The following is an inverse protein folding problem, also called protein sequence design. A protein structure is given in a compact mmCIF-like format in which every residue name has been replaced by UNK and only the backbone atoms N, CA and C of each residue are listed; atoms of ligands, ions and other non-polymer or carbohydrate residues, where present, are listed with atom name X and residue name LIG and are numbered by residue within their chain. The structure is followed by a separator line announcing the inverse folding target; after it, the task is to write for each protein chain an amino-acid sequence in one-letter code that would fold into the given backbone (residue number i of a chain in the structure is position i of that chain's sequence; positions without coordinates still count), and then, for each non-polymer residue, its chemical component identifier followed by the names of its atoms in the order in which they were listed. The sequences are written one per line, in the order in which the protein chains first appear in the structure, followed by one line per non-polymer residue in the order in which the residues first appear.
data_IF_329639187970
#
_entry.id   IF_329639187970
#
_cell.length_a   1.000
_cell.length_b   1.000
_cell.length_c   1.000
_cell.angle_alpha   90.00
_cell.angle_beta   90.00
_cell.angle_gamma   90.00
#
_symmetry.space_group_name_H-M   'P 1'
#
loop_
_entity.id
_entity.type
_entity.pdbx_description
1 polymer ?
#
# COMPACT_ATOMS: atom_id res chain seq x y z
N UNK A 1 0.98 3.02 15.15
CA UNK A 1 0.40 3.25 13.36
C UNK A 1 1.23 4.51 12.81
N UNK A 2 1.08 5.55 12.95
CA UNK A 2 1.33 6.94 12.31
C UNK A 2 3.20 6.27 12.37
N UNK A 3 4.12 6.22 13.61
CA UNK A 3 4.80 6.44 13.72
C UNK A 3 5.81 4.75 13.38
N UNK A 4 5.42 3.82 13.26
CA UNK A 4 5.92 2.59 13.08
C UNK A 4 5.44 1.74 11.65
N UNK A 5 3.90 2.28 11.03
CA UNK A 5 3.17 1.57 10.00
C UNK A 5 2.87 2.60 9.01
N UNK A 6 2.67 4.00 9.38
CA UNK A 6 2.74 4.86 8.60
C UNK A 6 3.67 5.95 8.15
N UNK A 7 3.41 7.51 8.14
CA UNK A 7 4.23 8.40 7.10
C UNK A 7 5.05 8.69 7.81
N UNK A 8 5.78 8.28 9.14
CA UNK A 8 6.96 9.36 9.47
C UNK A 8 8.12 8.76 9.12
N UNK A 9 8.15 7.12 8.76
CA UNK A 9 9.37 7.03 8.29
C UNK A 9 9.37 6.75 6.51
N UNK A 10 9.83 6.66 5.65
CA UNK A 10 9.19 5.61 4.56
C UNK A 10 9.71 4.77 4.24
N UNK A 11 10.56 3.87 4.64
CA UNK A 11 10.20 2.38 5.12
C UNK A 11 8.78 1.97 5.56
N UNK A 12 8.02 1.91 6.20
CA UNK A 12 7.47 1.78 7.18
C UNK A 12 6.02 1.32 6.16
N UNK A 13 6.23 2.22 5.41
CA UNK A 13 5.11 2.07 4.31
C UNK A 13 5.66 1.91 2.79
N UNK A 14 6.66 2.03 2.60
CA UNK A 14 7.34 1.22 1.42
C UNK A 14 7.70 -0.29 1.29
N UNK A 15 7.60 -0.62 2.49
CA UNK A 15 7.76 -2.31 2.73
C UNK A 15 6.41 -3.06 1.70
N UNK A 16 5.25 -2.59 1.42
CA UNK A 16 4.37 -2.82 1.50
C UNK A 16 4.37 -2.89 -0.52
N UNK A 17 5.42 -2.19 -1.54
CA UNK A 17 5.45 -2.21 -2.40
C UNK A 17 5.53 -2.99 -3.51
N UNK A 18 5.40 -4.55 -2.47
CA UNK A 18 5.62 -5.75 -3.48
C UNK A 18 3.90 -6.34 -3.63
N UNK A 19 3.13 -5.95 -3.33
CA UNK A 19 1.53 -5.96 -2.97
C UNK A 19 1.41 -4.72 -4.39
N UNK A 20 1.65 -3.34 -4.17
CA UNK A 20 1.61 -2.24 -5.19
C UNK A 20 2.11 -3.01 -6.60
N UNK A 21 3.63 -3.55 -6.68
CA UNK A 21 3.46 -3.93 -7.52
C UNK A 21 3.25 -5.56 -8.44
N UNK A 22 2.36 -6.07 -7.00
CA UNK A 22 1.36 -6.70 -7.96
C UNK A 22 0.13 -6.25 -8.27
N UNK A 23 -0.54 -5.32 -8.02
CA UNK A 23 -1.37 -4.77 -8.60
C UNK A 23 -1.61 -4.34 -9.93
N UNK A 24 -0.19 -3.24 -10.26
CA UNK A 24 0.28 -3.31 -11.89
C UNK A 24 0.33 -4.43 -12.73
N UNK A 25 0.66 -5.45 -12.39
CA UNK A 25 1.11 -6.61 -12.78
C UNK A 25 -0.11 -7.25 -12.90
N UNK A 26 -1.34 -7.33 -12.06
CA UNK A 26 -2.81 -7.85 -12.34
C UNK A 26 -2.95 -7.16 -13.55
N UNK A 27 -3.76 -6.13 -13.39
CA UNK A 27 -4.27 -5.25 -14.74
C UNK A 27 -3.68 -5.23 -16.18
N UNK A 28 -2.51 -5.07 -16.33
CA UNK A 28 -1.33 -5.59 -17.14
C UNK A 28 -1.52 -6.65 -17.63
N UNK A 29 -1.50 -7.78 -17.32
CA UNK A 29 -1.62 -9.24 -17.24
C UNK A 29 -3.54 -9.01 -17.97
N UNK A 30 -4.13 -8.49 -17.42
CA UNK A 30 -5.41 -8.12 -17.73
C UNK A 30 -6.01 -6.99 -19.09
N UNK A 31 -4.75 -6.16 -19.02
CA UNK A 31 -5.04 -5.47 -20.38
C UNK A 31 -4.55 -6.24 -21.53
N UNK A 32 -3.41 -6.95 -21.04
CA UNK A 32 -3.02 -7.70 -22.45
C UNK A 32 -3.50 -8.76 -22.93
N UNK A 33 -4.36 -9.48 -22.34
CA UNK A 33 -5.38 -10.36 -22.90
C UNK A 33 -6.58 -10.03 -23.62
N UNK A 34 -6.99 -8.52 -23.52
CA UNK A 34 -8.32 -7.76 -23.94
C UNK A 34 -9.34 -8.69 -23.94
N UNK A 35 -9.21 -9.29 -22.75
CA UNK A 35 -10.74 -10.42 -22.39
C UNK A 35 -11.63 -9.08 -21.29
N UNK A 36 -12.80 -9.60 -21.67
CA UNK A 36 -13.85 -8.82 -20.89
C UNK A 36 -14.49 -9.25 -19.52
N UNK A 37 -13.97 -10.80 -19.37
CA UNK A 37 -14.22 -11.55 -18.51
C UNK A 37 -14.52 -11.13 -17.04
N UNK A 38 -14.87 -11.06 -16.27
CA UNK A 38 -14.52 -10.56 -14.64
C UNK A 38 -14.09 -11.23 -14.03
N UNK A 39 -12.77 -10.43 -13.70
CA UNK A 39 -11.61 -11.26 -12.81
C UNK A 39 -11.43 -10.49 -11.50
N UNK A 40 -11.16 -10.94 -10.42
CA UNK A 40 -10.81 -10.68 -8.64
C UNK A 40 -9.77 -10.59 -8.37
N UNK A 41 -8.48 -10.21 -7.57
CA UNK A 41 -7.93 -11.22 -6.47
C UNK A 41 -8.26 -10.25 -5.21
N UNK A 42 -8.22 -11.37 -4.08
CA UNK A 42 -8.32 -10.89 -2.73
C UNK A 42 -7.66 -11.24 -1.89
N UNK A 43 -6.67 -10.33 -1.04
CA UNK A 43 -5.89 -10.92 -0.32
C UNK A 43 -6.48 -10.06 1.22
N UNK A 44 -6.43 -11.25 1.94
CA UNK A 44 -6.11 -11.02 3.64
C UNK A 44 -5.64 -10.99 4.63
N UNK A 45 -5.49 -9.56 5.41
CA UNK A 45 -4.55 -9.23 5.56
C UNK A 45 -4.50 -8.68 7.23
N UNK A 46 -3.80 -8.34 8.10
CA UNK A 46 -3.77 -7.52 9.26
C UNK A 46 -3.82 -6.30 9.15
N UNK A 47 -4.42 -5.93 10.45
CA UNK A 47 -4.13 -3.98 10.32
C UNK A 47 -2.68 -3.72 10.17
N UNK A 48 -1.54 -4.32 10.57
CA UNK A 48 0.03 -4.03 10.20
C UNK A 48 0.17 -3.78 8.80
N UNK A 49 -0.10 -4.54 7.96
CA UNK A 49 0.24 -4.62 6.67
C UNK A 49 -0.98 -4.08 5.62
N UNK A 50 -2.18 -3.50 6.30
CA UNK A 50 -3.43 -2.93 5.74
C UNK A 50 -3.01 -1.22 5.09
N UNK A 51 -2.68 -0.94 6.83
CA UNK A 51 -2.16 0.47 7.04
C UNK A 51 -0.97 0.93 5.88
N UNK A 52 0.04 0.13 6.08
CA UNK A 52 1.28 0.76 5.03
C UNK A 52 0.94 0.50 3.73
N UNK A 53 0.22 -0.32 3.39
CA UNK A 53 -0.22 -0.32 1.59
C UNK A 53 -1.42 1.06 1.60
N UNK A 54 -2.25 1.07 2.55
CA UNK A 54 -3.12 2.66 2.46
C UNK A 54 -2.23 3.96 2.03
N UNK A 55 -1.08 4.00 2.92
CA UNK A 55 0.12 4.68 3.11
C UNK A 55 0.99 4.82 1.93
N UNK A 56 0.67 3.54 1.30
CA UNK A 56 1.25 3.57 0.28
C UNK A 56 1.42 4.13 -1.27
N UNK A 57 -0.32 4.39 -1.19
CA UNK A 57 -0.99 5.04 -2.04
C UNK A 57 -1.37 6.46 -1.95
N UNK A 58 -0.51 6.98 -0.50
CA UNK A 58 -0.69 8.40 -0.27
C UNK A 58 -1.85 8.65 0.33
N UNK A 59 -2.86 7.83 0.70
CA UNK A 59 -4.04 8.07 1.61
C UNK A 59 -3.70 8.48 2.83
N UNK A 60 -5.00 9.34 3.49
CA UNK A 60 -4.74 9.83 4.66
C UNK A 60 -3.95 10.28 5.46
N UNK A 61 -2.90 11.08 3.97
CA UNK A 61 -1.55 11.82 4.53
C UNK A 61 -1.90 13.59 4.70
N UNK A 62 -1.49 13.25 6.71
CA UNK A 62 -1.75 14.82 6.52
C UNK A 62 -0.87 15.75 5.86
N UNK A 63 -1.25 16.86 6.33
CA UNK A 63 0.00 18.09 5.25
C UNK A 63 1.17 18.05 6.38
N UNK A 64 0.63 17.99 7.79
CA UNK A 64 1.64 18.27 8.68
C UNK A 64 2.11 17.38 9.23
N UNK A 65 3.70 16.72 9.41
CA UNK A 65 3.90 15.62 10.65
C UNK A 65 2.99 15.32 11.96
N UNK A 66 2.26 14.37 12.39
CA UNK A 66 1.93 13.90 13.35
C UNK A 66 2.74 13.98 14.19
N UNK A 67 2.66 14.91 15.69
CA UNK A 67 4.06 15.17 16.71
C UNK A 67 3.08 14.37 17.87
N UNK A 68 3.99 13.90 18.51
CA UNK A 68 3.43 13.34 20.11
C UNK A 68 2.98 14.51 21.35
N UNK A 69 3.38 16.16 20.89
CA UNK A 69 3.22 17.27 21.45
C UNK A 69 1.83 18.03 21.44
N UNK A 70 0.78 17.62 20.01
CA UNK A 70 -0.37 18.07 20.12
C UNK A 70 -1.36 17.18 18.99
N UNK A 71 -2.59 16.65 19.75
CA UNK A 71 -3.56 15.97 18.52
C UNK A 71 -4.22 17.57 18.26
N UNK A 72 -3.67 17.26 16.73
CA UNK A 72 -4.79 17.84 15.69
C UNK A 72 -5.61 17.72 15.44
N UNK A 73 -7.14 18.08 15.84
CA UNK A 73 -8.32 17.45 15.43
C UNK A 73 -8.60 17.61 13.85
N UNK A 74 -8.25 18.19 13.43
CA UNK A 74 -8.57 18.40 11.86
C UNK A 74 -7.56 17.09 11.06
N UNK A 75 -6.39 16.36 11.73
CA UNK A 75 -5.64 15.63 11.34
C UNK A 75 -6.59 14.16 10.08
N UNK A 76 -5.85 14.04 9.40
CA UNK A 76 -6.43 12.98 8.53
C UNK A 76 -6.15 11.66 8.58
N UNK A 77 -5.28 11.48 9.67
CA UNK A 77 -4.84 9.91 9.96
C UNK A 77 -5.28 9.68 11.46
N UNK A 78 -6.66 9.03 10.99
CA UNK A 78 -7.69 8.15 11.97
C UNK A 78 -7.59 7.05 11.91
N UNK A 79 -6.81 6.21 12.15
CA UNK A 79 -6.87 4.92 12.16
C UNK A 79 -7.82 3.98 12.36
N UNK A 80 -8.69 4.61 13.69
CA UNK A 80 -10.25 4.04 13.95
C UNK A 80 -11.23 4.39 13.49
N UNK A 81 -11.22 5.59 11.98
CA UNK A 81 -12.12 5.78 11.40
C UNK A 81 -11.41 4.66 9.29
N UNK A 82 -10.36 4.26 9.47
CA UNK A 82 -9.77 3.86 7.83
C UNK A 82 -9.53 2.58 8.38
N UNK A 83 -8.98 2.13 9.40
CA UNK A 83 -8.77 0.83 9.25
C UNK A 83 -9.30 0.38 10.85
N UNK A 84 -10.74 0.43 10.68
CA UNK A 84 -11.08 -0.37 11.64
C UNK A 84 -11.38 -1.94 11.00
N UNK A 85 -12.44 -3.03 12.33
CA UNK A 85 -12.71 -4.33 11.79
C UNK A 85 -13.31 -4.27 10.44
N UNK A 86 -12.72 -5.21 9.78
CA UNK A 86 -13.53 -5.66 8.17
C UNK A 86 -13.59 -4.15 7.30
N UNK A 87 -12.10 -3.44 7.52
CA UNK A 87 -12.13 -2.25 6.37
C UNK A 87 -11.55 -3.20 5.55
N UNK A 88 -11.78 -2.50 4.12
CA UNK A 88 -11.03 -2.66 3.22
C UNK A 88 -10.57 -1.66 1.90
N UNK A 89 -9.51 -2.22 1.18
CA UNK A 89 -9.69 -0.89 -0.40
C UNK A 89 -9.26 -1.80 -1.08
N UNK A 90 -10.19 -1.47 -2.38
CA UNK A 90 -10.34 -2.39 -3.48
C UNK A 90 -9.77 -1.23 -4.84
N UNK A 91 -9.31 -1.82 -5.18
CA UNK A 91 -8.42 -1.12 -6.94
C UNK A 91 -8.94 -1.95 -8.42
N UNK A 92 -9.92 -1.09 -9.00
CA UNK A 92 -10.78 -1.19 -10.20
C UNK A 92 -10.58 -1.11 -11.26
N UNK A 93 -9.96 -1.99 -12.17
CA UNK A 93 -9.77 -1.77 -13.32
C UNK A 93 -10.97 -1.72 -14.18
N UNK A 94 -11.57 -0.81 -14.92
CA UNK A 94 -13.02 -0.57 -16.00
C UNK A 94 -12.23 -0.33 -17.06
N UNK A 95 -13.28 -0.86 -18.32
CA UNK A 95 -13.22 -0.10 -19.41
C UNK A 95 -14.67 0.48 -19.85
N UNK A 96 -14.81 1.33 -21.29
CA UNK A 96 -16.22 1.38 -21.32
C UNK A 96 -16.84 0.88 -22.46
N UNK A 97 -17.76 0.19 -22.56
CA UNK A 97 -18.24 -0.50 -23.62
C UNK A 97 -18.35 0.11 -25.03
N UNK A 98 -17.43 -0.37 -26.05
CA UNK A 98 -16.96 0.08 -27.38
C UNK A 98 -15.76 1.24 -27.26
N UNK A 99 -14.75 0.78 -26.47
CA UNK A 99 -13.55 1.40 -26.18
C UNK A 99 -12.49 0.79 -25.70
N UNK A 100 -11.78 -0.53 -26.40
CA UNK A 100 -11.03 -1.57 -26.22
C UNK A 100 -9.88 -1.11 -25.87
N UNK A 101 -9.35 0.40 -25.39
CA UNK A 101 -8.45 1.15 -25.43
C UNK A 101 -7.83 1.67 -24.42
N UNK A 102 -9.25 2.45 -23.48
CA UNK A 102 -9.52 3.53 -22.58
C UNK A 102 -9.98 2.50 -21.29
N UNK A 103 -8.50 2.26 -20.66
CA UNK A 103 -8.78 1.58 -19.23
C UNK A 103 -8.79 2.67 -18.06
N UNK A 104 -9.28 2.33 -17.07
CA UNK A 104 -9.85 3.64 -15.97
C UNK A 104 -9.82 2.69 -14.94
N UNK A 105 -8.85 3.35 -13.74
CA UNK A 105 -8.44 2.77 -12.30
C UNK A 105 -9.38 3.58 -11.64
N UNK A 106 -10.45 2.68 -10.58
CA UNK A 106 -10.96 3.76 -9.21
C UNK A 106 -10.53 2.67 -8.61
N UNK A 107 -10.40 3.65 -7.36
CA UNK A 107 -10.00 2.91 -6.39
C UNK A 107 -12.06 3.49 -4.97
N UNK A 108 -11.83 2.12 -4.56
CA UNK A 108 -12.54 1.79 -3.12
C UNK A 108 -12.12 1.57 -1.77
N UNK A 109 -12.06 2.80 -0.97
CA UNK A 109 -11.85 2.49 0.89
C UNK A 109 -13.48 2.21 1.38
N UNK A 110 -13.45 0.98 2.03
CA UNK A 110 -15.21 0.87 2.96
C UNK A 110 -15.96 0.57 1.93
N UNK A 111 -16.14 0.14 0.30
CA UNK A 111 -17.22 0.56 -0.44
C UNK A 111 -17.51 2.06 -1.03
N UNK A 112 -16.19 3.22 -0.79
CA UNK A 112 -16.90 3.96 -0.92
C UNK A 112 -15.65 4.67 -2.07
N UNK A 113 -16.36 5.11 -2.97
CA UNK A 113 -15.07 5.83 -3.95
C UNK A 113 -13.84 6.97 -3.24
N UNK A 114 -12.75 6.63 -3.27
CA UNK A 114 -11.65 7.33 -3.08
C UNK A 114 -10.74 8.01 -3.67
N UNK A 115 -10.49 9.43 -3.49
CA UNK A 115 -9.80 9.90 -4.85
C UNK A 115 -8.33 9.85 -4.14
N UNK A 116 -7.63 8.94 -5.37
CA UNK A 116 -6.44 8.67 -5.04
C UNK A 116 -5.34 10.28 -5.45
N UNK A 117 -4.19 9.97 -4.56
CA UNK A 117 -3.28 10.95 -5.09
C UNK A 117 -2.81 10.58 -6.58
N UNK A 118 -2.67 11.87 -7.38
CA UNK A 118 -2.47 11.57 -8.74
C UNK A 118 -3.99 11.69 -9.37
N UNK A 119 -4.99 11.32 -9.33
CA UNK A 119 -6.21 11.29 -9.99
C UNK A 119 -7.27 12.89 -9.35
N UNK A 120 -8.06 13.23 -10.54
CA UNK A 120 -8.55 14.86 -10.66
C UNK A 120 -9.36 14.47 -9.69
N UNK A 121 -10.25 13.34 -9.68
CA UNK A 121 -11.43 12.93 -8.85
C UNK A 121 -11.53 11.46 -8.20
N UNK A 122 -12.67 11.14 -7.17
CA UNK A 122 -12.76 9.98 -6.88
C UNK A 122 -13.51 8.85 -7.41
N UNK A 123 -13.59 9.72 -8.98
CA UNK A 123 -13.81 8.33 -10.04
C UNK A 123 -12.81 7.74 -10.23
N UNK A 124 -11.42 7.83 -9.85
CA UNK A 124 -10.42 7.35 -10.37
C UNK A 124 -9.65 8.10 -11.54
N UNK A 125 -8.73 7.82 -12.46
CA UNK A 125 -7.91 8.15 -13.20
C UNK A 125 -7.76 7.43 -14.53
N UNK A 126 -7.32 7.28 -15.90
CA UNK A 126 -6.64 6.88 -17.05
C UNK A 126 -5.78 5.43 -16.44
N UNK A 127 -5.47 4.62 -16.64
CA UNK A 127 -4.62 3.58 -16.37
C UNK A 127 -2.60 4.16 -16.95
N UNK A 128 -2.72 5.08 -17.85
CA UNK A 128 -1.87 5.77 -18.09
C UNK A 128 -1.04 6.80 -16.43
N UNK A 129 -2.40 7.28 -16.42
CA UNK A 129 -2.13 8.49 -15.17
C UNK A 129 -2.25 7.87 -14.30
N UNK A 130 -2.69 6.65 -14.22
CA UNK A 130 -2.38 5.87 -12.66
C UNK A 130 -0.97 5.58 -12.93
N UNK A 131 -0.60 4.59 -14.40
CA UNK A 131 0.74 4.69 -13.83
C UNK A 131 2.23 5.20 -13.55
N UNK A 132 1.74 6.84 -14.21
CA UNK A 132 2.80 7.22 -14.09
C UNK A 132 2.61 8.28 -13.00
N UNK A 133 1.74 8.28 -12.01
CA UNK A 133 1.55 8.81 -10.11
C UNK A 133 2.23 7.43 -9.48
N UNK A 134 2.05 6.20 -10.00
CA UNK A 134 2.56 5.23 -9.56
C UNK A 134 3.51 4.02 -10.18
N UNK A 135 4.18 5.01 -10.59
CA UNK A 135 5.80 4.16 -11.43
C UNK A 135 6.77 3.69 -10.65
N UNK A 136 6.77 4.45 -9.03
CA UNK A 136 7.54 3.81 -8.03
C UNK A 136 7.26 2.23 -7.83
N UNK A 137 6.01 2.03 -7.78
CA UNK A 137 5.39 0.65 -7.45
C UNK A 137 6.73 -0.85 -8.58
N UNK A 138 6.67 -0.26 -9.69
CA UNK A 138 6.88 -1.24 -10.89
C UNK A 138 8.54 -1.04 -10.02
N UNK A 139 9.18 -0.37 -9.59
CA UNK A 139 10.74 -0.33 -8.77
C UNK A 139 10.71 -1.10 -7.48
N UNK A 140 10.41 -2.02 -7.59
CA UNK A 140 9.81 -2.20 -5.94
C UNK A 140 11.15 -3.19 -5.60
N UNK A 141 12.16 -3.02 -4.94
CA UNK A 141 13.65 -3.38 -4.58
C UNK A 141 13.23 -3.75 -3.09
N UNK A 142 12.30 -4.79 -2.93
CA UNK A 142 12.07 -4.92 -1.67
C UNK A 142 13.22 -5.44 -0.50
N UNK A 143 14.29 -6.56 -1.12
CA UNK A 143 15.28 -7.14 -0.37
C UNK A 143 15.94 -5.52 -0.14
N UNK A 144 16.29 -5.14 -0.88
CA UNK A 144 16.99 -3.69 -0.95
C UNK A 144 16.78 -2.83 0.51
N UNK A 145 15.48 -2.93 0.12
CA UNK A 145 14.18 -2.40 1.19
C UNK A 145 14.87 -2.26 2.61
N UNK A 146 14.64 -4.03 2.67
CA UNK A 146 14.31 -4.57 4.07
C UNK A 146 15.92 -5.54 4.44
N UNK A 147 16.61 -5.00 3.78
CA UNK A 147 18.17 -6.29 3.61
C UNK A 147 19.14 -5.02 3.69
N UNK A 148 19.70 -4.40 4.82
CA UNK A 148 21.26 -4.15 4.74
C UNK A 148 22.11 -5.26 5.52
N UNK A 149 22.48 -5.55 4.43
CA UNK A 149 23.80 -7.21 4.09
C UNK A 149 25.16 -5.83 5.26
N UNK A 150 25.03 -5.77 6.37
CA UNK A 150 26.01 -5.77 7.11
C UNK A 150 26.99 -6.92 7.10
N UNK A 151 27.92 -7.38 7.02
CA UNK A 151 28.81 -9.04 6.57
C UNK A 151 28.28 -9.38 8.23
N UNK A 152 28.19 -9.03 9.21
CA UNK A 152 27.79 -9.40 10.29
C UNK A 152 26.32 -10.52 10.28
N UNK A 153 25.41 -10.49 9.46
CA UNK A 153 24.13 -11.45 9.86
C UNK A 153 23.77 -12.04 9.02
N UNK A 154 25.48 -13.16 8.28
CA UNK A 154 25.11 -14.51 7.93
C UNK A 154 25.50 -15.58 8.56
N UNK A 155 25.10 -15.58 9.80
CA UNK A 155 24.45 -16.29 10.68
C UNK A 155 22.97 -16.82 11.55
N UNK A 156 22.52 -17.66 10.84
CA UNK A 156 21.05 -17.84 11.24
C UNK A 156 21.28 -18.73 12.53
N UNK A 157 22.28 -18.82 13.34
CA UNK A 157 22.36 -19.46 14.21
C UNK A 157 22.47 -19.06 15.65
N UNK A 158 22.12 -17.56 16.51
CA UNK A 158 22.61 -17.19 17.38
C UNK A 158 21.39 -16.34 17.83
N UNK A 159 20.07 -15.68 17.71
CA UNK A 159 18.84 -15.40 18.02
C UNK A 159 18.32 -15.80 19.02
N UNK A 160 18.25 -17.13 18.89
CA UNK A 160 17.45 -18.26 20.44
C UNK A 160 18.62 -18.05 21.16
N UNK A 161 19.88 -18.23 21.48
CA UNK A 161 20.77 -18.33 22.40
C UNK A 161 21.16 -16.95 23.72
N UNK A 162 20.90 -16.28 22.77
CA UNK A 162 20.85 -14.69 23.71
C UNK A 162 19.56 -14.39 24.55
N UNK A 163 18.83 -14.98 23.71
CA UNK A 163 16.88 -14.55 24.67
C UNK A 163 17.10 -15.57 25.75
N UNK A 164 17.26 -16.78 26.18
CA UNK A 164 16.98 -18.03 27.07
C UNK A 164 18.32 -17.78 27.99
N UNK A 165 19.65 -16.96 27.63
CA UNK A 165 20.55 -16.97 28.62
C UNK A 165 20.50 -15.81 29.51
N UNK A 166 19.55 -14.87 28.99
CA UNK A 166 19.35 -13.92 29.80
C UNK A 166 18.09 -13.30 30.37
N UNK A 167 17.29 -14.45 30.94
CA UNK A 167 16.07 -14.05 31.48
C UNK A 167 15.74 -15.40 32.95
N UNK A 168 16.90 -15.93 33.22
CA UNK A 168 16.76 -16.82 33.88
C UNK A 168 18.45 -16.75 34.52
N UNK A 169 18.54 -15.31 35.62
CA UNK A 169 18.75 -15.36 36.64
C UNK A 169 17.72 -14.86 37.90
#
# INVERSE_FOLDING_TARGET
MYHDHGYQHSITYKQACILGKDVIRHFRKRIDRGNNATDSTAYFVNVEAFVPFLALFGLFKDTEALTSEAINKNRLWRTSKFAGYGSNFGLLLSSCTGESTNYWVTALHNEEKIKLPGCDTSLGCSWDKFLNEYDFLEDCHFFRLCIRFTRRMCRPHNWHLSYIMNNWM
#
